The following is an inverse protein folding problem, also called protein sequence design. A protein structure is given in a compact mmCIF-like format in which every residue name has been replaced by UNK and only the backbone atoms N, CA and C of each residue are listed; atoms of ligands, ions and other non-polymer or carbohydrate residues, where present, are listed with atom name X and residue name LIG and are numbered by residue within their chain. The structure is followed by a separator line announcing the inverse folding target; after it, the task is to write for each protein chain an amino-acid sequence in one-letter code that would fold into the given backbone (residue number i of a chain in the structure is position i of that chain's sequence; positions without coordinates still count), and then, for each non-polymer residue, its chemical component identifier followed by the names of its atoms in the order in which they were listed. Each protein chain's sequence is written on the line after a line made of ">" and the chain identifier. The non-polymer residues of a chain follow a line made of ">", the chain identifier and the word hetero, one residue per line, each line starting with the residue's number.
data_IF_636667363646
#
_entry.id   IF_636667363646
#
_cell.length_a   1.000
_cell.length_b   1.000
_cell.length_c   1.000
_cell.angle_alpha   90.00
_cell.angle_beta   90.00
_cell.angle_gamma   90.00
#
_symmetry.space_group_name_H-M   'P 1'
#
loop_
_entity.id
_entity.type
_entity.pdbx_description
1 polymer ?
#
# COMPACT_ATOMS: atom_id res chain seq x y z
N UNK A 1 -26.67 -23.92 -10.48
CA UNK A 1 -25.17 -22.93 -10.59
C UNK A 1 -25.21 -21.77 -9.16
N UNK A 2 -23.96 -21.77 -8.47
CA UNK A 2 -24.04 -21.00 -7.25
C UNK A 2 -23.18 -19.98 -7.30
N UNK A 3 -23.58 -18.93 -7.96
CA UNK A 3 -22.62 -17.80 -8.26
C UNK A 3 -21.93 -17.35 -7.08
N UNK A 4 -20.90 -17.46 -6.60
CA UNK A 4 -20.17 -17.35 -5.56
C UNK A 4 -19.97 -15.45 -5.66
N UNK A 5 -20.66 -15.12 -4.96
CA UNK A 5 -20.42 -13.78 -4.78
C UNK A 5 -19.02 -13.88 -4.29
N UNK A 6 -18.26 -13.33 -4.53
CA UNK A 6 -16.26 -12.25 -4.95
C UNK A 6 -16.35 -11.76 -3.68
N UNK A 7 -16.47 -12.39 -2.44
CA UNK A 7 -16.25 -11.04 -1.53
C UNK A 7 -15.04 -10.45 -1.81
N UNK A 8 -15.49 -9.03 -2.13
CA UNK A 8 -14.13 -7.65 -2.03
C UNK A 8 -12.97 -8.00 -0.75
N UNK A 9 -12.18 -8.60 -1.34
CA UNK A 9 -10.96 -8.30 0.18
C UNK A 9 -10.78 -6.57 0.65
N UNK A 10 -11.21 -5.89 0.37
CA UNK A 10 -11.24 -4.75 1.00
C UNK A 10 -10.54 -4.69 2.22
N UNK A 11 -9.55 -3.58 2.58
CA UNK A 11 -9.38 -3.48 4.74
C UNK A 11 -10.57 -3.28 4.94
N UNK A 12 -10.66 -3.97 6.34
CA UNK A 12 -11.59 -3.98 7.16
C UNK A 12 -11.67 -2.43 7.69
N UNK A 13 -11.15 -1.92 7.88
CA UNK A 13 -11.10 -0.43 8.36
C UNK A 13 -10.82 0.86 7.45
N UNK A 14 -11.29 -0.02 6.31
CA UNK A 14 -11.64 1.28 4.76
C UNK A 14 -12.03 2.06 5.03
N UNK A 15 -13.41 2.52 5.76
CA UNK A 15 -14.22 3.37 6.36
C UNK A 15 -14.04 4.24 6.95
N UNK A 16 -12.91 3.74 7.68
CA UNK A 16 -12.31 4.76 8.77
C UNK A 16 -11.01 5.45 8.36
N UNK A 17 -10.48 4.86 7.34
CA UNK A 17 -9.77 5.57 6.37
C UNK A 17 -10.40 6.68 5.84
N UNK A 18 -11.11 6.20 4.99
CA UNK A 18 -12.28 7.53 4.31
C UNK A 18 -12.49 8.07 5.06
N UNK A 19 -13.27 8.37 6.11
CA UNK A 19 -13.27 9.47 6.65
C UNK A 19 -12.10 10.42 7.48
N UNK A 20 -10.90 9.63 7.46
CA UNK A 20 -9.94 10.68 8.11
C UNK A 20 -9.41 11.05 6.69
N UNK A 21 -9.49 10.25 5.88
CA UNK A 21 -8.78 11.11 4.15
C UNK A 21 -9.87 12.57 4.12
N UNK A 22 -11.80 12.38 3.96
CA UNK A 22 -12.42 13.09 4.03
C UNK A 22 -11.94 14.20 4.92
N UNK A 23 -11.65 14.34 5.71
CA UNK A 23 -11.19 15.36 7.50
C UNK A 23 -9.87 15.76 6.76
N UNK A 24 -9.17 15.50 6.07
CA UNK A 24 -7.47 16.43 5.70
C UNK A 24 -7.84 16.76 4.94
N UNK A 25 -8.80 16.30 3.57
CA UNK A 25 -9.26 17.13 2.47
C UNK A 25 -9.92 18.13 2.38
N UNK A 26 -10.46 18.69 3.69
CA UNK A 26 -11.34 19.45 4.26
C UNK A 26 -10.30 20.08 4.80
N UNK A 27 -9.60 20.15 5.61
CA UNK A 27 -8.39 21.07 6.31
C UNK A 27 -7.61 21.68 5.10
N UNK A 28 -7.62 21.06 4.15
CA UNK A 28 -6.20 21.01 3.17
C UNK A 28 -7.11 22.21 2.17
N UNK A 29 -8.86 22.31 2.07
CA UNK A 29 -9.79 23.32 1.73
C UNK A 29 -9.93 24.61 2.11
N UNK A 30 -9.60 24.53 3.69
CA UNK A 30 -9.89 25.69 4.32
C UNK A 30 -8.36 26.74 4.80
N UNK A 31 -7.21 25.48 4.55
CA UNK A 31 -6.05 26.26 4.56
C UNK A 31 -5.60 27.35 3.44
N UNK A 32 -6.02 26.48 2.21
CA UNK A 32 -6.71 27.71 0.80
C UNK A 32 -7.32 28.92 1.20
N UNK A 33 -8.27 29.09 2.36
CA UNK A 33 -9.62 29.93 2.08
C UNK A 33 -9.11 30.98 3.19
N UNK A 34 -8.53 30.09 4.16
CA UNK A 34 -7.81 31.02 5.85
C UNK A 34 -6.84 30.83 5.68
N UNK A 35 -6.32 32.25 5.44
CA UNK A 35 -4.81 32.56 5.28
C UNK A 35 -4.13 32.83 6.94
N UNK A 36 -5.12 33.16 7.62
CA UNK A 36 -4.59 33.50 8.96
C UNK A 36 -4.56 32.30 10.03
N UNK A 37 -5.06 30.88 9.63
CA UNK A 37 -4.95 29.40 10.21
C UNK A 37 -4.60 28.99 9.05
N UNK A 38 -3.68 28.82 8.12
CA UNK A 38 -2.81 27.89 7.02
C UNK A 38 -2.49 27.47 8.09
N UNK A 39 -0.87 27.59 8.58
CA UNK A 39 -0.55 26.35 9.04
C UNK A 39 -1.22 25.61 10.01
N UNK A 40 -2.02 26.04 11.25
CA UNK A 40 -2.58 24.60 11.81
C UNK A 40 -3.88 24.08 10.73
N UNK A 41 -4.36 24.46 10.10
CA UNK A 41 -5.26 23.79 9.04
C UNK A 41 -4.48 22.90 8.05
N UNK A 42 -2.93 22.95 8.04
CA UNK A 42 -2.09 22.07 7.72
C UNK A 42 -1.36 20.99 8.51
N UNK A 43 -1.66 21.76 9.69
CA UNK A 43 -1.29 20.51 10.42
C UNK A 43 -2.04 19.67 10.71
N UNK A 44 -3.43 19.65 10.72
CA UNK A 44 -4.75 19.09 11.07
C UNK A 44 -5.16 18.16 9.77
N UNK A 45 -4.85 18.75 8.38
CA UNK A 45 -4.46 18.00 7.57
C UNK A 45 -3.36 17.03 7.28
N UNK A 46 -2.81 16.95 7.37
CA UNK A 46 -1.66 15.86 7.78
C UNK A 46 -1.73 14.88 8.94
N UNK A 47 -1.80 15.16 10.29
CA UNK A 47 -2.71 14.36 10.42
C UNK A 47 -3.97 13.65 10.71
N UNK A 48 -4.60 14.03 10.06
CA UNK A 48 -5.80 12.88 9.60
C UNK A 48 -5.38 12.25 8.35
N UNK A 49 -4.83 12.58 7.72
CA UNK A 49 -3.68 11.76 5.90
C UNK A 49 -2.99 11.00 6.73
N UNK A 50 -2.15 10.60 7.91
CA UNK A 50 -1.64 9.64 8.81
C UNK A 50 -2.95 8.86 9.12
N UNK A 51 -3.48 9.25 9.85
CA UNK A 51 -4.78 8.01 10.60
C UNK A 51 -5.15 7.43 9.10
N UNK A 52 -5.55 8.05 7.92
CA UNK A 52 -5.90 7.43 6.85
C UNK A 52 -5.44 6.90 6.29
N UNK A 53 -3.91 6.65 6.26
CA UNK A 53 -3.02 5.81 5.77
C UNK A 53 -2.72 4.90 7.11
N UNK A 54 -3.04 5.27 8.46
CA UNK A 54 -2.73 3.77 9.04
C UNK A 54 -3.89 2.71 9.07
N UNK A 55 -5.24 3.47 9.01
CA UNK A 55 -6.41 2.95 9.09
C UNK A 55 -6.68 1.82 7.68
N UNK A 56 -6.11 2.02 6.74
CA UNK A 56 -6.34 1.40 5.24
C UNK A 56 -4.78 2.10 4.38
N UNK A 57 -4.10 1.16 4.67
CA UNK A 57 -2.52 1.28 3.44
C UNK A 57 -3.15 0.89 2.47
N UNK A 58 -4.12 -0.17 1.66
CA UNK A 58 -4.21 -0.19 0.67
C UNK A 58 -5.24 0.03 -0.16
N UNK A 59 -5.33 1.63 0.17
CA UNK A 59 -5.82 2.72 -0.69
C UNK A 59 -5.43 3.54 -0.98
N UNK A 60 -5.62 3.67 -2.39
CA UNK A 60 -3.76 4.61 -3.11
C UNK A 60 -3.82 5.74 -2.62
N UNK A 61 -5.78 6.67 -2.80
CA UNK A 61 -5.79 7.96 -2.24
C UNK A 61 -5.03 8.44 -0.46
N UNK A 62 -4.97 7.56 -0.07
CA UNK A 62 -4.50 8.05 1.00
C UNK A 62 -3.11 8.10 1.44
N UNK A 63 -2.43 7.75 0.05
CA UNK A 63 -0.72 7.97 0.19
C UNK A 63 -0.75 9.20 -0.66
N UNK A 64 -1.87 9.19 -1.61
CA UNK A 64 -1.27 10.69 -2.57
C UNK A 64 -2.15 12.42 -1.67
N UNK A 65 -2.69 11.89 -0.98
CA UNK A 65 -3.46 13.12 0.06
C UNK A 65 -2.29 13.56 1.13
N UNK A 66 -1.38 12.34 1.82
CA UNK A 66 -0.51 12.68 2.66
C UNK A 66 0.88 13.30 1.55
N UNK A 67 1.01 12.39 0.43
CA UNK A 67 2.19 13.13 -0.31
C UNK A 67 1.87 14.47 -0.78
N UNK A 68 0.56 15.11 -1.20
CA UNK A 68 0.52 16.13 -1.35
C UNK A 68 0.48 17.40 -0.38
N UNK A 69 -0.34 16.70 0.59
CA UNK A 69 0.25 17.70 1.96
C UNK A 69 1.87 18.00 2.10
N UNK A 70 2.69 17.28 2.10
CA UNK A 70 4.15 16.86 2.53
C UNK A 70 4.60 17.88 0.85
N UNK A 71 4.35 17.89 -0.07
CA UNK A 71 4.73 19.11 -1.14
C UNK A 71 4.67 19.99 -0.44
N UNK A 72 3.04 20.42 -0.38
CA UNK A 72 3.09 21.67 0.04
C UNK A 72 3.46 22.26 1.40
N UNK A 73 4.00 21.58 2.18
CA UNK A 73 4.72 21.40 3.56
C UNK A 73 6.01 22.08 3.07
N UNK A 74 6.30 21.68 1.89
CA UNK A 74 7.85 21.56 1.47
C UNK A 74 8.58 20.31 2.62
N UNK A 75 7.95 19.73 2.74
CA UNK A 75 8.40 18.30 3.86
C UNK A 75 9.02 17.50 2.91
N UNK A 76 10.66 17.44 2.47
CA UNK A 76 11.22 16.75 1.88
C UNK A 76 11.78 15.40 2.72
N UNK A 77 11.77 15.56 3.77
CA UNK A 77 12.30 14.11 4.78
C UNK A 77 10.96 13.19 4.74
N UNK A 78 9.88 14.10 5.39
CA UNK A 78 8.70 13.44 5.03
C UNK A 78 8.17 12.94 4.07
N UNK A 79 8.34 13.11 2.94
CA UNK A 79 8.21 12.82 1.35
C UNK A 79 8.45 11.78 0.97
N UNK A 80 10.31 11.84 1.59
CA UNK A 80 10.89 10.60 1.05
C UNK A 80 10.46 9.22 2.24
N UNK A 81 10.16 9.11 3.20
CA UNK A 81 9.60 8.64 4.27
C UNK A 81 8.72 8.12 3.77
N UNK A 82 7.40 8.55 3.42
CA UNK A 82 6.67 8.14 2.75
C UNK A 82 6.43 7.36 1.49
N UNK A 83 7.65 8.00 0.62
CA UNK A 83 8.30 7.05 -0.52
C UNK A 83 8.46 5.32 -0.06
N UNK A 84 9.53 5.54 0.83
CA UNK A 84 10.40 4.70 1.41
C UNK A 84 9.42 3.71 1.95
N UNK A 85 8.59 3.81 2.77
CA UNK A 85 7.79 3.34 3.23
C UNK A 85 6.57 2.60 2.33
N UNK A 86 5.87 3.26 0.97
CA UNK A 86 5.43 2.86 0.25
C UNK A 86 6.09 1.39 -0.25
N UNK A 87 7.18 1.87 -1.07
CA UNK A 87 8.22 0.62 -1.58
C UNK A 87 7.95 -0.75 -0.33
N UNK A 88 8.46 -0.34 0.98
CA UNK A 88 8.12 -1.07 1.32
C UNK A 88 7.46 -2.29 1.91
N UNK A 89 5.86 -1.54 1.79
CA UNK A 89 4.58 -2.01 1.57
C UNK A 89 4.57 -3.27 0.05
N UNK A 90 5.09 -2.57 -0.61
CA UNK A 90 4.85 -3.03 -1.95
C UNK A 90 6.13 -4.11 -2.44
N UNK A 91 6.80 -4.33 -0.68
CA UNK A 91 7.82 -5.05 -0.96
C UNK A 91 9.06 -4.83 -2.02
N UNK A 92 9.43 -4.09 -1.86
CA UNK A 92 10.67 -3.20 -2.77
C UNK A 92 11.74 -3.87 -2.30
N UNK A 93 13.16 -4.44 -3.06
CA UNK A 93 14.39 -4.35 -2.71
C UNK A 93 14.58 -3.34 -1.86
N UNK A 94 15.46 -3.12 0.11
CA UNK A 94 16.31 -2.25 0.24
C UNK A 94 17.04 -1.58 -0.02
N UNK A 95 17.85 -2.42 -0.78
CA UNK A 95 18.99 -1.59 -1.99
C UNK A 95 18.68 -0.57 -3.04
N UNK A 96 17.39 -1.27 -3.18
CA UNK A 96 16.67 0.09 -4.68
C UNK A 96 16.22 1.28 -4.30
N UNK A 97 15.40 1.05 -2.46
CA UNK A 97 14.70 1.99 -1.51
C UNK A 97 16.21 2.54 -1.15
N UNK A 98 17.21 2.70 -1.02
CA UNK A 98 18.12 3.33 -0.67
C UNK A 98 18.38 4.52 -1.51
N UNK A 99 18.40 4.15 -3.44
CA UNK A 99 18.58 4.97 -4.32
C UNK A 99 17.41 6.45 -4.26
N UNK A 100 16.79 6.56 -2.67
CA UNK A 100 15.66 7.86 -3.01
C UNK A 100 16.57 8.45 -2.48
N UNK A 101 17.65 8.49 -1.32
CA UNK A 101 18.50 9.15 -0.99
C UNK A 101 19.12 10.49 -1.71
N UNK A 102 19.52 9.97 -3.04
CA UNK A 102 19.81 10.89 -4.20
C UNK A 102 18.98 11.89 -4.84
N UNK A 103 17.99 11.34 -4.67
CA UNK A 103 16.82 11.99 -5.54
C UNK A 103 16.38 12.93 -5.17
N UNK A 104 16.18 14.35 -5.98
CA UNK A 104 15.57 15.32 -5.53
C UNK A 104 13.81 15.30 -5.36
N UNK A 105 13.81 14.73 -4.08
CA UNK A 105 12.13 14.48 -3.92
C UNK A 105 11.08 14.89 -4.00
N UNK A 106 11.16 16.23 -3.43
CA UNK A 106 10.15 17.42 -4.07
C UNK A 106 9.99 17.73 -5.53
N UNK A 107 10.73 17.52 -6.33
CA UNK A 107 10.51 17.48 -8.03
C UNK A 107 9.95 16.59 -8.37
N UNK A 108 10.33 15.41 -7.96
CA UNK A 108 9.42 14.00 -8.67
C UNK A 108 8.70 13.10 -7.72
N UNK A 109 8.71 13.28 -6.35
CA UNK A 109 8.20 12.39 -5.67
C UNK A 109 6.87 12.14 -5.65
N UNK A 110 6.30 12.90 -5.88
CA UNK A 110 4.82 12.57 -6.40
C UNK A 110 4.96 11.51 -7.96
N UNK A 111 5.32 12.21 -8.61
CA UNK A 111 5.74 11.52 -9.88
C UNK A 111 5.89 9.91 -9.80
N UNK A 112 6.97 9.83 -9.03
CA UNK A 112 7.57 8.37 -8.33
C UNK A 112 6.54 7.53 -7.69
N UNK A 113 5.48 8.09 -7.03
CA UNK A 113 4.50 8.02 -6.32
C UNK A 113 3.36 7.25 -7.63
N UNK A 114 3.14 7.99 -8.15
CA UNK A 114 1.87 7.80 -9.02
C UNK A 114 2.29 6.35 -9.75
N UNK A 115 3.96 6.60 -10.28
CA UNK A 115 3.73 5.34 -10.82
C UNK A 115 4.62 3.96 -10.01
N UNK A 116 4.53 3.85 -8.71
CA UNK A 116 4.85 3.07 -7.80
C UNK A 116 3.07 2.42 -7.88
N UNK A 117 2.17 3.33 -7.91
CA UNK A 117 0.87 2.86 -7.47
C UNK A 117 0.30 2.63 -8.42
N UNK A 118 0.65 2.99 -9.92
CA UNK A 118 0.13 2.66 -11.13
C UNK A 118 0.73 1.13 -11.76
N UNK A 119 1.68 1.08 -11.46
CA UNK A 119 2.71 -0.05 -11.59
C UNK A 119 1.76 -1.54 -10.90
N UNK A 120 2.07 -1.53 -9.22
CA UNK A 120 1.75 -2.14 -8.46
C UNK A 120 0.29 -2.09 -7.29
N UNK A 121 -0.84 -2.35 -7.87
CA UNK A 121 -1.96 -1.85 -7.26
C UNK A 121 -1.68 -2.35 -5.95
N UNK A 122 -2.04 -1.43 -4.63
CA UNK A 122 -2.36 -2.09 -3.36
C UNK A 122 -3.42 -2.95 -3.52
N UNK A 123 -4.58 -2.49 -3.97
CA UNK A 123 -5.75 -3.46 -3.79
C UNK A 123 -5.45 -4.74 -4.95
N UNK A 124 -6.06 -5.80 -3.93
CA UNK A 124 -5.27 -7.09 -4.34
C UNK A 124 -6.43 -7.71 -5.70
N UNK A 125 -7.73 -6.96 -5.29
CA UNK A 125 -8.62 -7.55 -6.81
C UNK A 125 -8.05 -6.59 -8.05
N UNK A 126 -7.68 -5.08 -8.00
CA UNK A 126 -7.39 -4.60 -9.37
C UNK A 126 -5.52 -5.09 -9.39
N UNK A 127 -4.70 -5.61 -8.33
CA UNK A 127 -3.56 -6.02 -8.52
C UNK A 127 -3.61 -7.61 -9.36
N UNK A 128 -4.59 -8.09 -9.02
CA UNK A 128 -4.92 -9.82 -10.20
C UNK A 128 -5.44 -9.15 -11.33
N UNK A 129 -6.36 -8.26 -11.63
CA UNK A 129 -6.99 -8.03 -12.93
C UNK A 129 -5.67 -7.03 -14.06
N UNK A 130 -5.21 -6.33 -13.01
CA UNK A 130 -3.83 -6.10 -14.02
C UNK A 130 -2.58 -6.67 -14.25
N UNK A 131 -2.90 -8.14 -13.90
CA UNK A 131 -1.86 -9.43 -13.86
C UNK A 131 -1.74 -9.51 -15.58
N UNK A 132 0.15 -9.91 -15.85
CA UNK A 132 0.19 -10.69 -17.43
C UNK A 132 1.25 -11.44 -16.71
N UNK A 133 1.39 -13.14 -17.72
CA UNK A 133 1.92 -13.81 -17.41
C UNK A 133 3.43 -13.47 -16.48
N UNK A 134 3.97 -12.65 -17.16
CA UNK A 134 5.48 -12.29 -16.34
C UNK A 134 5.19 -11.67 -15.24
N UNK A 135 4.01 -11.05 -14.53
CA UNK A 135 4.16 -10.21 -13.09
C UNK A 135 4.13 -11.62 -12.35
N UNK A 136 3.02 -12.60 -12.29
CA UNK A 136 3.26 -13.91 -11.52
C UNK A 136 4.16 -14.20 -11.16
N UNK A 137 5.55 -14.57 -11.98
CA UNK A 137 6.80 -14.95 -11.83
C UNK A 137 8.04 -14.07 -11.18
N UNK A 138 7.94 -12.61 -11.41
CA UNK A 138 8.35 -11.49 -10.57
C UNK A 138 7.44 -11.23 -9.06
N UNK A 139 6.71 -11.77 -9.00
CA UNK A 139 6.22 -11.78 -7.69
C UNK A 139 5.91 -12.94 -6.81
N UNK A 140 6.02 -14.14 -7.60
CA UNK A 140 7.01 -15.38 -7.08
C UNK A 140 8.20 -15.14 -6.02
N UNK A 141 9.16 -14.28 -7.49
CA UNK A 141 10.50 -14.15 -7.38
C UNK A 141 10.70 -12.94 -5.90
N UNK A 142 9.77 -12.32 -5.64
CA UNK A 142 9.66 -11.10 -4.35
C UNK A 142 9.40 -12.08 -3.48
N UNK A 143 8.37 -12.85 -3.44
CA UNK A 143 8.05 -13.16 -1.85
C UNK A 143 9.48 -14.61 -1.16
N UNK A 144 9.97 -15.12 -2.89
CA UNK A 144 10.87 -15.84 -2.47
C UNK A 144 12.36 -15.49 -2.08
N UNK A 145 13.26 -14.21 -2.42
CA UNK A 145 14.30 -13.75 -2.42
C UNK A 145 14.08 -12.39 -1.39
N UNK A 146 12.92 -12.02 -0.86
CA UNK A 146 13.04 -10.55 -0.06
C UNK A 146 12.61 -11.43 1.33
N UNK A 147 13.17 -10.47 2.73
CA UNK A 147 12.82 -10.31 3.95
C UNK A 147 11.41 -9.68 3.83
N UNK A 148 10.41 -10.09 4.03
CA UNK A 148 9.08 -9.21 3.96
C UNK A 148 8.15 -9.56 5.50
N UNK A 149 9.01 -9.18 6.03
CA UNK A 149 8.85 -9.33 8.11
C UNK A 149 8.15 -7.95 7.68
N UNK A 150 7.64 -6.96 6.88
CA UNK A 150 6.82 -5.84 7.00
C UNK A 150 5.41 -6.68 7.62
N UNK A 151 4.73 -6.35 8.41
CA UNK A 151 3.19 -7.19 8.09
C UNK A 151 2.54 -6.69 7.38
N UNK A 152 2.58 -5.36 6.57
CA UNK A 152 1.62 -4.67 5.56
C UNK A 152 1.68 -5.09 4.42
N UNK A 153 2.95 -5.48 4.33
CA UNK A 153 3.57 -6.56 2.77
C UNK A 153 3.20 -8.01 3.10
N UNK A 154 3.46 -8.15 4.60
CA UNK A 154 2.87 -9.67 4.48
C UNK A 154 1.71 -10.05 4.25
N UNK A 155 0.96 -9.19 4.75
CA UNK A 155 -1.21 -9.52 4.45
C UNK A 155 -1.04 -8.73 2.68
N UNK A 156 -0.55 -7.65 2.87
CA UNK A 156 -0.90 -7.39 1.51
C UNK A 156 -0.52 -8.87 0.22
N UNK A 157 0.74 -9.29 0.22
CA UNK A 157 0.92 -10.59 -0.59
C UNK A 157 -0.08 -11.94 -0.01
N UNK A 158 -0.07 -12.15 0.93
CA UNK A 158 -1.27 -12.65 1.49
C UNK A 158 -2.46 -13.19 0.73
N UNK A 159 -3.16 -11.79 0.69
CA UNK A 159 -4.53 -11.46 -0.44
C UNK A 159 -4.41 -11.30 -1.55
N UNK A 160 -3.10 -11.42 -2.28
CA UNK A 160 -2.71 -11.76 -3.71
C UNK A 160 -2.62 -12.94 -3.91
N UNK A 161 -2.44 -13.81 -2.91
CA UNK A 161 -1.71 -14.99 -3.17
C UNK A 161 -3.44 -15.77 -3.09
N UNK A 162 -4.18 -15.41 -2.18
CA UNK A 162 -5.46 -15.79 -2.52
C UNK A 162 -6.34 -15.48 -3.90
N UNK A 163 -5.78 -14.26 -4.23
CA UNK A 163 -6.33 -14.50 -5.51
C UNK A 163 -6.22 -15.19 -6.91
N UNK A 164 -4.71 -15.43 -6.53
CA UNK A 164 -3.91 -16.22 -7.75
C UNK A 164 -4.45 -18.00 -7.45
N UNK A 165 -5.24 -18.25 -6.44
CA UNK A 165 -5.41 -19.43 -6.31
C UNK A 165 -6.53 -20.02 -6.56
N UNK A 166 -6.03 -20.70 -7.94
CA UNK A 166 -6.90 -21.78 -8.81
C UNK A 166 -6.50 -23.29 -8.70
N UNK A 167 -7.66 -24.07 -9.02
CA UNK A 167 -6.96 -25.70 -9.34
C UNK A 167 -5.03 -25.46 -10.36
N UNK A 168 -4.93 -24.70 -11.22
CA UNK A 168 -4.36 -24.79 -11.92
C UNK A 168 -2.64 -24.48 -10.55
N UNK A 169 -3.04 -23.79 -9.79
CA UNK A 169 -1.90 -22.49 -9.61
C UNK A 169 -1.46 -22.94 -7.67
N UNK A 170 -2.53 -24.52 -7.66
CA UNK A 170 -2.68 -24.50 -6.27
C UNK A 170 -1.20 -24.93 -5.76
N UNK A 171 -0.60 -25.66 -6.30
CA UNK A 171 1.27 -25.96 -5.47
C UNK A 171 1.71 -24.80 -5.13
N UNK A 172 1.95 -23.41 -6.30
CA UNK A 172 2.46 -22.59 -6.29
C UNK A 172 2.15 -21.76 -5.05
N UNK A 173 1.03 -21.39 -4.96
CA UNK A 173 0.35 -20.87 -3.97
C UNK A 173 0.57 -21.17 -2.48
N UNK A 174 0.56 -22.70 -2.47
CA UNK A 174 0.67 -23.27 -1.48
C UNK A 174 2.54 -23.34 -0.76
N UNK A 175 3.46 -23.05 -1.83
CA UNK A 175 4.68 -22.74 -1.43
C UNK A 175 4.79 -21.30 -0.73
N UNK A 176 4.27 -20.24 -2.04
CA UNK A 176 4.30 -19.00 -1.56
C UNK A 176 3.60 -18.33 -0.19
N UNK A 177 2.71 -19.36 0.25
CA UNK A 177 1.89 -19.05 1.53
C UNK A 177 3.04 -19.61 3.12
N UNK A 178 3.51 -20.46 2.13
CA UNK A 178 4.69 -21.11 3.13
C UNK A 178 6.00 -20.32 3.80
N UNK A 179 6.66 -19.82 2.98
CA UNK A 179 7.30 -18.91 2.83
C UNK A 179 6.86 -17.55 3.69
N UNK A 180 5.60 -16.72 3.20
CA UNK A 180 5.14 -15.69 4.39
C UNK A 180 5.21 -16.11 5.49
N UNK A 181 4.33 -16.97 5.76
CA UNK A 181 4.20 -17.64 7.19
C UNK A 181 5.50 -17.68 7.73
N UNK A 182 6.69 -18.39 7.23
CA UNK A 182 8.20 -18.70 7.85
C UNK A 182 8.43 -17.01 8.47
N UNK A 183 8.35 -16.25 7.38
CA UNK A 183 8.48 -14.65 7.70
C UNK A 183 7.62 -14.33 8.66
N UNK A 184 6.59 -14.58 8.92
CA UNK A 184 5.40 -13.82 10.08
C UNK A 184 4.24 -14.76 9.78
N UNK A 185 4.70 -16.01 11.25
CA UNK A 185 3.71 -16.45 11.46
C UNK A 185 2.45 -16.00 12.41
N UNK A 186 2.23 -14.94 12.21
CA UNK A 186 1.01 -13.95 12.83
C UNK A 186 0.01 -14.20 12.37
N UNK A 187 0.39 -14.43 10.38
CA UNK A 187 -0.45 -13.95 9.30
C UNK A 187 -1.66 -15.00 9.83
N UNK A 188 -2.85 -14.35 10.13
CA UNK A 188 -4.11 -15.16 10.64
C UNK A 188 -4.42 -15.86 9.36
N UNK A 189 -4.86 -14.78 8.84
CA UNK A 189 -5.75 -14.49 7.44
C UNK A 189 -5.30 -15.78 6.09
N UNK A 190 -4.02 -15.79 6.31
CA UNK A 190 -2.98 -16.83 5.35
C UNK A 190 -3.06 -17.97 5.77
N UNK A 191 -3.27 -18.56 6.99
CA UNK A 191 -3.53 -19.80 7.80
C UNK A 191 -4.52 -20.24 7.37
N UNK A 192 -5.56 -19.26 7.75
CA UNK A 192 -7.17 -20.06 6.91
C UNK A 192 -6.96 -20.22 5.52
N UNK A 193 -6.74 -19.84 5.16
CA UNK A 193 -6.28 -19.86 3.67
C UNK A 193 -5.88 -21.09 3.16
N UNK A 194 -4.38 -21.71 3.77
CA UNK A 194 -3.78 -22.78 3.96
C UNK A 194 -4.99 -23.78 4.35
N UNK A 195 -6.30 -23.92 4.96
CA UNK A 195 -7.04 -24.81 6.02
C UNK A 195 -8.28 -24.90 4.85
N UNK A 196 -8.59 -23.94 3.51
CA UNK A 196 -9.29 -24.47 3.24
C UNK A 196 -9.14 -25.54 2.15
#
# INVERSE_FOLDING_TARGET
>A
MVEGIAVSLQHPRRSLGDRHRSQAQKFLKLSKVDTSRKDENLGWAEQNARQALLHDFTHPDNWRTLATIKEILSDEIGLRALLSDLFSVLGRDPEQVKQLEDVPILDVGTELLEAALSRDHLDPDLWFESLQDIDVENFSQRILKLDLTDPRCNVLFGRRIERLWNPENTQLCMELARVLLANRPQNFELWLDLGR
#
